data_IF_343882691794
#
_entry.id   IF_343882691794
#
_cell.length_a   1.000
_cell.length_b   1.000
_cell.length_c   1.000
_cell.angle_alpha   90.00
_cell.angle_beta   90.00
_cell.angle_gamma   90.00
#
_symmetry.space_group_name_H-M   'P 1'
#
loop_
_entity.id
_entity.type
_entity.pdbx_description
1 polymer ?
#
# COMPACT_ATOMS: atom_id res chain seq x y z
N UNK A 1 24.41 14.46 -7.23
CA UNK A 1 23.97 13.94 -5.67
C UNK A 1 23.30 13.27 -6.63
N UNK A 2 22.55 11.99 -7.25
CA UNK A 2 21.59 11.61 -7.17
C UNK A 2 21.69 9.99 -6.45
N UNK A 3 20.49 10.15 -5.14
CA UNK A 3 21.13 9.00 -4.30
C UNK A 3 19.41 7.86 -4.69
N UNK A 4 19.72 7.47 -5.48
CA UNK A 4 18.65 5.69 -5.75
C UNK A 4 18.63 5.40 -4.30
N UNK A 5 17.62 5.79 -3.77
CA UNK A 5 16.68 4.66 -2.33
C UNK A 5 16.59 3.67 -2.79
N UNK A 6 17.61 2.43 -2.87
CA UNK A 6 17.14 0.81 -2.53
C UNK A 6 16.21 1.06 -1.72
N UNK A 7 14.98 0.12 -2.24
CA UNK A 7 13.91 -0.25 -0.80
C UNK A 7 14.38 -1.50 -0.96
N UNK A 8 15.23 -1.22 -0.09
CA UNK A 8 15.97 -2.93 0.79
C UNK A 8 15.17 -3.50 1.78
N UNK A 9 13.46 -2.74 1.90
CA UNK A 9 12.51 -3.32 3.14
C UNK A 9 11.21 -3.77 2.36
N UNK A 10 11.29 -4.34 1.35
CA UNK A 10 10.27 -5.46 0.54
C UNK A 10 10.21 -6.33 1.42
N UNK A 11 10.34 -6.16 2.64
CA UNK A 11 9.96 -7.09 3.85
C UNK A 11 8.55 -7.57 3.61
N UNK A 12 8.64 -9.14 2.38
CA UNK A 12 7.78 -10.29 2.61
C UNK A 12 7.09 -10.29 4.01
N UNK A 13 5.85 -9.88 4.69
CA UNK A 13 5.64 -10.23 6.11
C UNK A 13 5.10 -11.55 5.79
N UNK A 14 5.68 -12.44 6.67
CA UNK A 14 5.08 -13.92 6.46
C UNK A 14 3.77 -14.53 7.62
N UNK A 15 3.37 -13.08 7.99
CA UNK A 15 2.40 -13.33 8.82
C UNK A 15 2.14 -13.85 10.43
N UNK A 16 3.19 -12.83 11.18
CA UNK A 16 3.04 -13.06 12.87
C UNK A 16 2.50 -11.72 13.33
N UNK A 17 2.54 -10.87 12.78
CA UNK A 17 2.15 -9.39 12.98
C UNK A 17 1.10 -8.18 12.30
N UNK A 18 0.33 -7.88 12.66
CA UNK A 18 -1.10 -7.03 12.24
C UNK A 18 -0.57 -5.86 12.30
N UNK A 19 -1.11 -5.14 11.29
CA UNK A 19 -0.53 -3.97 10.74
C UNK A 19 -1.75 -3.21 9.86
N UNK A 20 -1.75 -1.85 10.66
CA UNK A 20 -2.88 -0.76 10.47
C UNK A 20 -2.85 -0.05 8.84
N UNK A 21 -2.66 -0.53 7.54
CA UNK A 21 -2.69 0.26 6.51
C UNK A 21 -3.86 1.44 6.05
N UNK A 22 -3.14 2.50 6.24
CA UNK A 22 -3.79 3.74 5.82
C UNK A 22 -4.01 3.95 4.07
N UNK A 23 -4.70 3.74 3.73
CA UNK A 23 -4.89 3.76 2.02
C UNK A 23 -4.97 5.56 1.61
N UNK A 24 -5.19 6.24 0.52
CA UNK A 24 -5.17 7.51 0.41
C UNK A 24 -6.76 7.08 0.11
N UNK A 25 -7.26 8.69 0.25
CA UNK A 25 -8.65 8.70 -0.32
C UNK A 25 -9.27 8.17 -1.03
N UNK A 26 -10.69 7.96 -1.01
CA UNK A 26 -11.25 7.02 -2.28
C UNK A 26 -11.29 7.94 -3.49
N UNK A 27 -11.38 8.63 -3.40
CA UNK A 27 -11.38 9.86 -4.37
C UNK A 27 -9.96 9.94 -5.12
N UNK A 28 -8.93 9.61 -4.79
CA UNK A 28 -7.33 9.16 -5.15
C UNK A 28 -7.55 8.27 -6.12
N UNK A 29 -8.02 6.95 -5.27
CA UNK A 29 -8.34 5.46 -5.51
C UNK A 29 -8.79 5.72 -7.38
N UNK A 30 -10.16 6.04 -7.14
CA UNK A 30 -10.81 6.10 -7.90
C UNK A 30 -10.18 6.82 -9.35
N UNK A 31 -9.29 7.78 -9.19
CA UNK A 31 -8.98 9.06 -10.42
C UNK A 31 -7.43 8.20 -10.73
N UNK A 32 -7.31 6.92 -10.15
CA UNK A 32 -6.06 6.80 -10.22
C UNK A 32 -5.92 5.10 -10.69
N UNK A 33 -7.17 5.00 -10.91
CA UNK A 33 -7.80 3.11 -11.22
C UNK A 33 -8.33 2.33 -10.83
N UNK A 34 -9.12 2.61 -9.51
CA UNK A 34 -9.65 1.76 -8.53
C UNK A 34 -11.28 2.13 -8.88
N UNK A 35 -11.37 1.60 -10.36
CA UNK A 35 -13.01 2.26 -10.77
C UNK A 35 -14.11 1.75 -10.12
N UNK A 36 -14.04 0.66 -9.80
CA UNK A 36 -15.11 -0.21 -8.34
C UNK A 36 -14.46 -0.82 -7.36
N UNK A 37 -15.37 -0.41 -6.46
CA UNK A 37 -15.50 -0.74 -4.99
C UNK A 37 -14.82 -2.13 -4.69
N UNK A 38 -15.55 -3.25 -5.63
CA UNK A 38 -15.59 -4.66 -5.84
C UNK A 38 -14.20 -5.10 -6.27
N UNK A 39 -12.98 -3.79 -6.97
CA UNK A 39 -11.82 -4.16 -7.06
C UNK A 39 -10.72 -4.66 -5.75
N UNK A 40 -11.29 -4.33 -4.50
CA UNK A 40 -10.51 -4.33 -3.14
C UNK A 40 -11.74 -4.49 -2.06
N UNK A 41 -11.86 -5.95 -1.97
CA UNK A 41 -13.09 -6.73 -1.05
C UNK A 41 -11.93 -7.21 -0.23
N UNK A 42 -12.38 -7.30 0.94
CA UNK A 42 -12.61 -7.98 2.34
C UNK A 42 -12.21 -9.71 1.45
N UNK A 43 -10.74 -10.33 2.40
CA UNK A 43 -10.47 -11.37 2.26
C UNK A 43 -9.11 -11.44 0.76
N UNK A 44 -9.00 -10.30 -0.04
CA UNK A 44 -8.35 -10.20 -1.00
C UNK A 44 -7.18 -10.27 -0.50
N UNK A 45 -6.14 -11.13 -0.81
CA UNK A 45 -4.35 -10.82 -1.00
C UNK A 45 -4.11 -10.00 -1.82
N UNK A 46 -3.51 -8.53 -1.77
CA UNK A 46 -2.55 -7.18 -1.87
C UNK A 46 -1.46 -7.41 -1.56
N UNK A 47 -0.59 -6.78 -2.28
CA UNK A 47 0.80 -6.47 -1.78
C UNK A 47 0.57 -4.45 -1.66
N UNK A 48 1.09 -3.95 -0.49
CA UNK A 48 1.09 -2.75 -0.51
C UNK A 48 2.60 -1.82 -0.22
N UNK A 49 2.86 -1.20 -0.75
CA UNK A 49 4.10 -0.62 -0.36
C UNK A 49 4.02 1.06 0.47
N UNK A 50 4.62 1.18 0.78
CA UNK A 50 4.62 2.47 1.65
C UNK A 50 5.87 2.58 3.08
N UNK A 51 5.19 3.59 3.37
CA UNK A 51 6.55 3.63 5.16
C UNK A 51 5.75 3.69 5.96
N UNK A 52 6.33 3.34 7.46
CA UNK A 52 5.99 3.42 8.75
C UNK A 52 5.43 4.64 9.27
N UNK A 53 3.99 5.02 9.64
CA UNK A 53 4.20 5.82 10.28
C UNK A 53 5.25 6.13 11.15
N UNK A 54 5.19 7.40 11.72
CA UNK A 54 6.56 7.76 12.66
C UNK A 54 6.38 8.11 13.78
N UNK A 55 5.05 7.89 14.38
CA UNK A 55 4.49 8.08 15.47
C UNK A 55 3.74 6.89 16.41
N UNK A 56 2.86 6.26 14.65
CA UNK A 56 2.25 5.46 15.52
C UNK A 56 2.85 3.75 15.18
N UNK A 57 2.85 3.37 15.86
CA UNK A 57 3.26 1.99 16.12
C UNK A 57 2.50 1.00 15.17
N UNK A 58 3.03 0.09 14.10
CA UNK A 58 2.25 -0.88 13.49
C UNK A 58 1.25 -0.28 12.37
N UNK A 59 1.94 0.97 11.93
CA UNK A 59 0.55 2.21 11.34
C UNK A 59 1.68 2.16 9.68
N UNK A 60 1.08 2.18 8.68
CA UNK A 60 1.85 3.13 7.53
C UNK A 60 1.42 3.32 6.69
N UNK A 61 1.59 4.09 6.14
CA UNK A 61 1.13 4.79 4.67
C UNK A 61 1.20 4.60 3.15
N UNK A 62 0.54 4.31 2.32
CA UNK A 62 0.00 3.11 1.50
C UNK A 62 0.79 4.42 0.49
N UNK A 63 1.52 4.08 -0.57
CA UNK A 63 2.05 5.11 -1.41
C UNK A 63 1.85 4.29 -3.22
N UNK A 64 1.75 2.71 -2.93
CA UNK A 64 1.04 1.91 -3.97
C UNK A 64 0.58 0.97 -3.22
N UNK A 65 -0.81 -0.08 -3.60
CA UNK A 65 -1.52 -1.19 -3.60
C UNK A 65 -1.07 -1.76 -5.08
N UNK A 66 -0.61 -3.31 -4.73
CA UNK A 66 -1.39 -4.07 -6.02
C UNK A 66 -1.75 -5.47 -5.63
N UNK A 67 -2.81 -5.27 -6.53
CA UNK A 67 -4.43 -6.07 -6.27
C UNK A 67 -4.00 -7.32 -7.89
N UNK A 68 -3.80 -8.38 -7.63
CA UNK A 68 -3.42 -8.90 -8.77
C UNK A 68 -2.16 -8.61 -9.74
N UNK A 69 -2.63 -7.96 -11.02
CA UNK A 69 -2.03 -7.39 -11.80
C UNK A 69 -2.17 -5.59 -12.14
N UNK A 70 -2.97 -5.59 -11.00
CA UNK A 70 -3.63 -4.05 -11.06
C UNK A 70 -2.68 -3.05 -10.52
N UNK A 71 -1.76 -2.31 -10.51
CA UNK A 71 -1.03 -1.21 -9.53
C UNK A 71 -1.58 0.06 -9.69
N UNK A 72 -1.82 0.85 -8.44
CA UNK A 72 -2.71 2.00 -8.33
C UNK A 72 -1.65 2.44 -7.56
N UNK A 73 -1.29 3.70 -8.08
CA UNK A 73 -0.47 4.82 -7.11
C UNK A 73 -0.94 5.79 -6.44
N UNK A 74 -0.65 5.60 -4.91
CA UNK A 74 -1.41 6.55 -4.14
C UNK A 74 -0.85 7.36 -3.53
N UNK A 75 0.31 7.86 -4.43
CA UNK A 75 0.88 9.32 -3.98
C UNK A 75 0.46 9.91 -5.15
#
# INVERSE_FOLDING_TARGET
HHREWKDERAAAYDGVEEWNVVLAPLTRMRSRGMTDNSMLAVGDTVTVVGYPHRRVEREMRAERIIIGDVRIELR
#
